data_IF_479446374254
#
_entry.id   IF_479446374254
#
_cell.length_a   1.000
_cell.length_b   1.000
_cell.length_c   1.000
_cell.angle_alpha   90.00
_cell.angle_beta   90.00
_cell.angle_gamma   90.00
#
_symmetry.space_group_name_H-M   'P 1'
#
loop_
_entity.id
_entity.type
_entity.pdbx_description
1 polymer ?
#
# COMPACT_ATOMS: atom_id res chain seq x y z
N UNK A 1 -10.81 -9.83 -0.92
CA UNK A 1 -9.63 -9.13 -0.52
C UNK A 1 -8.86 -10.19 0.50
N UNK A 2 -7.39 -10.67 0.48
CA UNK A 2 -7.31 -11.00 1.80
C UNK A 2 -5.74 -10.56 1.24
N UNK A 3 -5.47 -9.78 2.83
CA UNK A 3 -4.28 -9.28 2.94
C UNK A 3 -3.47 -10.07 3.72
N UNK A 4 -2.10 -10.59 3.71
CA UNK A 4 -1.21 -11.63 4.29
C UNK A 4 -0.48 -10.59 5.58
N UNK A 5 -0.86 -11.22 6.80
CA UNK A 5 0.14 -10.44 7.91
C UNK A 5 1.42 -11.66 7.81
N UNK A 6 2.68 -10.46 7.63
CA UNK A 6 3.85 -11.08 7.81
C UNK A 6 4.40 -10.81 9.05
N UNK A 7 4.96 -11.70 9.77
CA UNK A 7 5.43 -11.12 11.17
C UNK A 7 7.24 -11.36 10.84
N UNK A 8 8.17 -11.79 9.79
CA UNK A 8 9.05 -11.86 9.50
C UNK A 8 9.81 -10.74 8.14
N UNK A 9 10.58 -9.78 8.39
CA UNK A 9 11.08 -9.02 7.41
C UNK A 9 11.52 -10.00 5.89
N UNK A 10 10.51 -9.72 4.89
CA UNK A 10 11.09 -9.64 3.16
C UNK A 10 11.96 -9.02 3.10
N UNK A 11 12.75 -8.36 2.98
CA UNK A 11 13.67 -7.69 2.53
C UNK A 11 13.57 -7.39 0.93
N UNK A 12 13.62 -8.65 0.90
CA UNK A 12 13.32 -8.39 -0.75
C UNK A 12 11.72 -7.46 -1.59
N UNK A 13 10.89 -7.78 -0.42
CA UNK A 13 9.57 -6.82 -0.67
C UNK A 13 9.54 -5.55 0.12
N UNK A 14 10.39 -5.05 0.93
CA UNK A 14 10.05 -4.06 1.28
C UNK A 14 10.92 -3.07 1.50
N UNK A 15 11.92 -3.60 0.65
CA UNK A 15 13.50 -2.75 0.73
C UNK A 15 14.55 -2.46 2.15
N UNK A 16 15.90 -1.92 1.27
CA UNK A 16 16.50 -1.78 2.65
C UNK A 16 15.88 -0.41 3.35
N UNK A 17 15.05 0.00 2.61
CA UNK A 17 14.40 1.43 3.36
C UNK A 17 13.92 0.93 4.76
N UNK A 18 13.72 0.13 4.89
CA UNK A 18 13.01 -0.37 6.28
C UNK A 18 14.11 -0.22 7.04
N UNK A 19 15.58 -0.42 7.20
CA UNK A 19 16.32 -0.61 8.00
C UNK A 19 16.35 1.16 8.66
N UNK A 20 16.46 1.81 7.61
CA UNK A 20 17.21 3.11 7.96
C UNK A 20 16.24 4.42 8.31
N UNK A 21 14.89 4.01 8.44
CA UNK A 21 13.73 5.22 8.80
C UNK A 21 13.77 5.44 10.02
N UNK A 22 13.90 6.10 10.67
CA UNK A 22 13.43 6.10 11.59
C UNK A 22 12.35 7.00 12.58
N UNK A 23 11.37 5.95 13.14
CA UNK A 23 10.34 6.18 13.66
C UNK A 23 10.56 6.76 15.13
N UNK A 24 9.49 8.13 15.03
CA UNK A 24 9.25 8.42 16.04
C UNK A 24 8.88 8.40 17.06
N UNK A 25 9.32 7.79 17.79
CA UNK A 25 9.08 6.84 19.36
C UNK A 25 8.00 7.30 20.43
N UNK A 26 7.74 8.84 20.13
CA UNK A 26 6.70 9.89 20.74
C UNK A 26 5.25 9.30 20.33
N UNK A 27 5.01 8.16 18.72
CA UNK A 27 4.15 8.10 18.23
C UNK A 27 3.37 6.66 19.02
N UNK A 28 1.78 7.06 19.08
CA UNK A 28 1.31 5.52 19.71
C UNK A 28 1.43 4.33 18.74
N UNK A 29 1.58 3.18 19.53
CA UNK A 29 2.03 1.99 18.93
C UNK A 29 1.31 1.26 18.01
N UNK A 30 0.90 0.86 16.81
CA UNK A 30 -0.83 0.67 16.50
C UNK A 30 -0.73 -0.57 16.20
N UNK A 31 0.68 -1.15 15.77
CA UNK A 31 -0.03 -3.09 16.42
C UNK A 31 -0.52 -3.25 17.77
N UNK A 32 -0.40 -2.82 18.85
CA UNK A 32 -0.44 -2.76 20.01
C UNK A 32 -2.26 -2.62 20.02
N UNK A 33 -2.11 -0.97 19.60
CA UNK A 33 -4.04 -0.76 19.59
C UNK A 33 -4.90 -1.62 18.47
N UNK A 34 -4.03 -1.71 17.61
CA UNK A 34 -5.03 -2.93 16.45
C UNK A 34 -4.65 -4.44 16.79
N UNK A 35 -4.01 -4.53 17.92
CA UNK A 35 -3.87 -5.97 18.29
C UNK A 35 -3.35 -7.58 17.77
N UNK A 36 -2.43 -6.68 16.68
CA UNK A 36 -1.45 -7.17 16.06
C UNK A 36 -0.31 -8.46 16.96
N UNK A 37 0.04 -7.76 17.73
CA UNK A 37 1.36 -8.10 18.95
C UNK A 37 1.19 -9.41 19.25
N UNK A 38 -0.50 -9.84 19.87
CA UNK A 38 -0.41 -11.28 20.38
C UNK A 38 -1.30 -12.17 19.94
N UNK A 39 -0.96 -13.50 19.53
CA UNK A 39 -2.18 -14.24 19.10
C UNK A 39 -3.64 -14.52 19.25
N UNK A 40 -4.34 -13.45 18.84
CA UNK A 40 -5.77 -13.79 19.22
C UNK A 40 -6.33 -15.07 18.62
N UNK A 41 -6.72 -16.04 19.59
CA UNK A 41 -7.39 -17.35 18.71
C UNK A 41 -8.84 -16.89 18.24
N UNK A 42 -9.23 -15.77 18.59
CA UNK A 42 -10.66 -15.80 17.97
C UNK A 42 -10.47 -14.63 16.64
N UNK A 43 -11.10 -15.02 15.69
CA UNK A 43 -11.40 -14.24 14.34
C UNK A 43 -11.35 -12.86 14.52
N UNK A 44 -10.57 -11.99 14.60
CA UNK A 44 -10.92 -10.34 14.89
C UNK A 44 -11.10 -9.84 13.23
N UNK A 45 -12.33 -9.30 13.39
CA UNK A 45 -12.39 -8.25 11.95
C UNK A 45 -12.47 -7.08 12.05
N UNK A 46 -11.77 -6.14 11.29
CA UNK A 46 -10.96 -4.70 10.68
C UNK A 46 -12.34 -4.20 10.09
N UNK A 47 -12.61 -2.84 10.39
CA UNK A 47 -13.09 -1.82 9.07
C UNK A 47 -11.72 -1.31 8.65
N UNK A 48 -11.72 -1.17 7.17
CA UNK A 48 -10.47 -0.40 6.78
C UNK A 48 -10.65 0.02 5.94
N UNK A 49 -10.16 1.55 6.27
CA UNK A 49 -10.78 2.95 5.07
C UNK A 49 -9.23 2.74 3.92
N UNK A 50 -9.78 2.12 3.28
CA UNK A 50 -8.54 2.48 1.88
C UNK A 50 -8.79 3.73 1.31
N UNK A 51 -7.74 4.39 0.62
CA UNK A 51 -7.93 5.15 -0.07
C UNK A 51 -8.92 5.26 -1.23
N UNK A 52 -9.05 6.12 -2.00
CA UNK A 52 -10.45 5.90 -3.14
C UNK A 52 -9.88 5.43 -4.31
N UNK A 53 -8.83 5.59 -4.59
CA UNK A 53 -7.85 5.52 -5.67
C UNK A 53 -6.81 4.50 -5.13
N UNK A 54 -6.43 3.03 -5.50
CA UNK A 54 -5.94 2.14 -5.32
C UNK A 54 -4.81 1.80 -7.18
N UNK A 55 -3.86 1.72 -6.62
CA UNK A 55 -2.55 1.10 -7.92
C UNK A 55 -3.10 -0.33 -8.44
N UNK A 56 -3.21 -0.26 -9.59
CA UNK A 56 -3.36 -1.36 -10.12
C UNK A 56 -2.47 -2.29 -10.25
N UNK A 57 -3.19 -3.25 -9.20
CA UNK A 57 -2.50 -4.69 -9.17
C UNK A 57 -2.07 -5.67 -10.48
N UNK A 58 -0.94 -5.70 -11.09
CA UNK A 58 -0.49 -6.30 -12.19
C UNK A 58 -0.46 -7.70 -11.74
N UNK A 59 -2.21 -8.12 -12.23
CA UNK A 59 -2.18 -10.07 -12.47
C UNK A 59 -2.39 -10.70 -11.17
N UNK A 60 -3.77 -11.35 -11.26
CA UNK A 60 -3.18 -12.66 -11.36
C UNK A 60 -5.20 -13.39 -11.87
N UNK A 61 -5.17 -13.44 -13.70
CA UNK A 61 -6.11 -13.52 -14.43
C UNK A 61 -6.87 -15.07 -14.30
N UNK A 62 -7.91 -15.09 -14.10
CA UNK A 62 -8.94 -15.82 -14.19
C UNK A 62 -9.57 -15.67 -15.41
N UNK A 63 -9.50 -15.94 -16.77
CA UNK A 63 -9.80 -16.65 -17.77
C UNK A 63 -11.47 -16.06 -18.30
N UNK A 64 -11.55 -15.07 -19.48
CA UNK A 64 -12.49 -15.26 -20.10
C UNK A 64 -12.96 -13.71 -20.40
N UNK A 65 -12.00 -13.58 -21.70
CA UNK A 65 -13.06 -12.35 -22.29
C UNK A 65 -12.03 -11.72 -23.46
N UNK A 66 -11.49 -12.05 -24.56
CA UNK A 66 -10.82 -11.29 -26.28
C UNK A 66 -10.48 -10.04 -25.67
N UNK A 67 -9.69 -9.08 -26.08
CA UNK A 67 -9.36 -7.98 -26.34
C UNK A 67 -7.81 -8.26 -27.15
N UNK A 68 -8.02 -8.98 -28.56
CA UNK A 68 -6.70 -8.62 -29.22
C UNK A 68 -5.52 -7.55 -29.32
N UNK A 69 -4.37 -7.94 -28.83
CA UNK A 69 -3.11 -6.30 -29.52
C UNK A 69 -2.25 -7.28 -29.49
N UNK A 70 -1.47 -8.05 -30.37
CA UNK A 70 -0.15 -8.45 -30.47
C UNK A 70 0.43 -6.77 -30.95
N UNK A 71 1.35 -6.79 -29.96
CA UNK A 71 2.53 -6.10 -30.00
C UNK A 71 4.14 -6.50 -29.62
N UNK A 72 4.76 -7.53 -30.39
CA UNK A 72 6.02 -7.48 -31.04
C UNK A 72 7.06 -6.34 -29.95
N UNK A 73 8.05 -7.61 -29.30
CA UNK A 73 9.42 -6.71 -28.27
C UNK A 73 9.37 -5.69 -29.12
N UNK A 74 10.17 -4.51 -28.38
CA UNK A 74 11.41 -3.97 -28.44
C UNK A 74 11.50 -2.80 -27.05
N UNK A 75 12.60 -2.99 -26.35
CA UNK A 75 12.87 -2.24 -25.00
C UNK A 75 12.46 -0.81 -25.19
N UNK A 76 12.25 -0.33 -24.51
CA UNK A 76 11.66 1.38 -24.67
C UNK A 76 10.97 1.54 -23.31
N UNK A 77 11.74 2.26 -22.60
CA UNK A 77 11.28 3.07 -21.18
C UNK A 77 10.18 3.88 -21.56
N UNK A 78 8.98 2.93 -21.43
CA UNK A 78 7.77 3.63 -20.90
C UNK A 78 7.14 3.72 -19.98
N UNK A 79 6.97 4.24 -19.18
CA UNK A 79 6.51 4.46 -17.69
C UNK A 79 4.94 4.39 -18.20
N UNK A 80 4.41 2.94 -17.65
CA UNK A 80 3.96 2.69 -17.88
C UNK A 80 2.98 3.42 -16.87
N UNK A 81 1.89 3.97 -17.52
CA UNK A 81 0.66 4.69 -16.83
C UNK A 81 -0.17 3.99 -16.25
N UNK A 82 -0.15 3.75 -14.80
CA UNK A 82 -0.70 3.18 -14.01
C UNK A 82 -1.80 4.03 -13.89
N UNK A 83 -3.09 3.68 -14.33
CA UNK A 83 -4.51 3.92 -14.18
C UNK A 83 -4.81 3.58 -12.88
N UNK A 84 -5.10 4.57 -11.87
CA UNK A 84 -5.50 4.40 -10.38
C UNK A 84 -7.29 3.15 -10.56
N UNK A 85 -7.59 2.50 -9.70
CA UNK A 85 -8.49 1.68 -10.01
C UNK A 85 -9.10 1.56 -8.45
N UNK A 86 -10.94 1.19 -8.27
CA UNK A 86 -11.29 1.18 -7.72
C UNK A 86 -11.27 -0.07 -6.72
N UNK A 87 -11.94 -0.21 -5.39
CA UNK A 87 -11.91 -1.36 -4.48
C UNK A 87 -12.34 -2.77 -5.23
N UNK A 88 -13.69 -2.36 -6.45
CA UNK A 88 -14.73 -3.47 -6.83
C UNK A 88 -13.68 -4.04 -8.47
N UNK A 89 -12.85 -3.12 -9.01
CA UNK A 89 -12.30 -3.41 -10.16
C UNK A 89 -11.40 -4.48 -9.97
N UNK A 90 -10.70 -4.54 -8.78
CA UNK A 90 -9.57 -5.65 -8.24
C UNK A 90 -10.04 -6.96 -8.67
N UNK A 91 -8.82 -7.97 -8.44
CA UNK A 91 -9.41 -9.11 -8.97
C UNK A 91 -9.49 -9.58 -7.61
N UNK A 92 -10.73 -10.40 -7.27
CA UNK A 92 -10.72 -11.40 -6.14
C UNK A 92 -9.28 -12.05 -5.79
N UNK A 93 -8.88 -12.65 -4.57
CA UNK A 93 -7.47 -12.80 -4.31
C UNK A 93 -6.84 -12.35 -3.07
N UNK A 94 -5.64 -12.60 -3.59
CA UNK A 94 -4.23 -11.89 -2.79
C UNK A 94 -3.90 -10.19 -3.27
N UNK A 95 -4.30 -9.54 -2.16
CA UNK A 95 -4.08 -7.78 -2.64
C UNK A 95 -2.46 -7.61 -1.99
N UNK A 96 -1.85 -7.88 -1.16
CA UNK A 96 -1.00 -7.23 -0.56
C UNK A 96 0.02 -7.90 0.78
N UNK A 97 0.56 -7.27 1.50
CA UNK A 97 1.62 -7.97 2.32
C UNK A 97 1.18 -6.79 3.50
N UNK A 98 0.90 -7.27 4.74
CA UNK A 98 1.16 -5.83 5.77
C UNK A 98 2.27 -6.92 6.67
N UNK A 99 3.14 -5.37 7.20
CA UNK A 99 4.53 -5.36 7.58
C UNK A 99 4.76 -5.03 8.88
N UNK A 100 4.37 -5.48 10.28
CA UNK A 100 4.78 -5.26 11.32
C UNK A 100 6.14 -4.82 12.41
N UNK A 101 6.08 -3.56 11.64
CA UNK A 101 7.78 -3.45 12.94
C UNK A 101 7.98 -4.13 13.79
N UNK A 102 9.08 -3.69 14.66
CA UNK A 102 9.70 -4.15 16.18
C UNK A 102 8.73 -2.88 17.29
N UNK A 103 9.47 -1.66 16.24
CA UNK A 103 8.32 -0.66 16.89
C UNK A 103 6.96 -0.34 17.24
N UNK A 104 6.55 -1.47 16.08
CA UNK A 104 4.63 -1.20 16.50
C UNK A 104 4.20 -0.13 14.78
N UNK A 105 5.56 0.19 14.37
CA UNK A 105 4.98 0.56 13.39
C UNK A 105 4.27 -0.44 11.97
N UNK A 106 3.54 0.11 11.42
CA UNK A 106 2.57 -1.18 10.75
C UNK A 106 2.63 -0.16 8.98
N UNK A 107 3.49 -1.29 8.10
CA UNK A 107 3.18 -0.84 6.89
C UNK A 107 2.22 -2.11 6.28
N UNK A 108 1.93 -1.32 4.94
CA UNK A 108 0.94 -2.57 3.61
C UNK A 108 1.66 -1.97 2.45
N UNK A 109 1.78 -3.31 1.69
CA UNK A 109 2.00 -2.70 0.85
C UNK A 109 1.10 -3.36 -0.31
N UNK A 110 0.35 -2.59 -1.26
CA UNK A 110 -0.79 -3.27 -1.99
C UNK A 110 -0.04 -3.00 -3.42
N UNK A 111 0.14 -4.03 -3.93
CA UNK A 111 0.77 -3.97 -5.55
C UNK A 111 2.09 -3.47 -5.81
N UNK A 112 2.87 -2.54 -6.11
CA UNK A 112 3.56 -1.73 -5.66
C UNK A 112 4.25 -0.28 -4.93
N UNK A 113 2.98 -0.18 -4.53
CA UNK A 113 2.66 0.84 -3.55
C UNK A 113 2.77 0.84 -1.96
N UNK A 114 3.79 1.92 -1.14
CA UNK A 114 4.08 1.30 -0.07
C UNK A 114 2.82 2.55 0.87
N UNK A 115 1.86 1.79 1.74
CA UNK A 115 1.44 2.37 2.67
C UNK A 115 1.59 2.56 4.01
N UNK A 116 1.50 3.60 4.95
CA UNK A 116 1.23 3.69 6.35
C UNK A 116 -0.61 3.02 6.88
N UNK A 117 -0.45 2.36 8.09
CA UNK A 117 -1.04 1.62 8.47
C UNK A 117 -1.16 2.72 10.10
N UNK A 118 -2.48 3.21 10.11
CA UNK A 118 -2.55 3.35 11.45
C UNK A 118 -4.15 2.88 11.88
N UNK A 119 -4.77 3.56 13.65
CA UNK A 119 -5.78 2.71 14.22
C UNK A 119 -6.47 4.06 13.87
N UNK A 120 -7.90 3.71 13.39
CA UNK A 120 -8.80 4.59 13.36
C UNK A 120 -9.24 4.93 14.56
N UNK A 121 -10.75 5.75 14.37
CA UNK A 121 -11.28 6.29 16.43
C UNK A 121 -11.53 4.95 16.29
N UNK A 122 -11.66 5.34 17.81
CA UNK A 122 -12.24 4.02 18.64
C UNK A 122 -13.83 3.85 18.88
N UNK A 123 -14.36 2.56 17.98
CA UNK A 123 -15.25 2.47 18.61
C UNK A 123 -16.26 2.88 20.71
N UNK A 124 -17.11 3.52 20.09
CA UNK A 124 -17.35 4.15 21.39
C UNK A 124 -18.97 3.35 21.79
N UNK A 125 -19.40 2.63 20.48
CA UNK A 125 -20.43 2.18 20.60
C UNK A 125 -20.80 0.41 19.74
N UNK A 126 -20.90 -0.71 19.93
CA UNK A 126 -21.26 -2.15 19.18
C UNK A 126 -21.79 -1.53 18.19
N UNK A 127 -20.77 -2.29 16.83
CA UNK A 127 -21.30 -2.00 15.80
C UNK A 127 -21.16 -3.47 14.91
N UNK A 128 -21.94 -3.56 13.94
CA UNK A 128 -22.21 -5.54 13.86
C UNK A 128 -22.27 -5.59 12.50
N UNK A 129 -21.49 -6.12 11.32
CA UNK A 129 -21.43 -6.09 9.82
C UNK A 129 -22.58 -7.04 9.59
N UNK A 130 -23.57 -6.93 9.08
CA UNK A 130 -24.88 -7.82 8.46
C UNK A 130 -24.88 -8.22 6.99
N UNK A 131 -24.85 -9.17 6.61
CA UNK A 131 -25.09 -9.13 5.01
C UNK A 131 -26.41 -9.47 4.78
N UNK A 132 -26.97 -9.16 3.73
CA UNK A 132 -28.72 -9.01 3.37
C UNK A 132 -28.81 -9.25 2.15
N UNK A 133 -29.63 -10.14 1.90
CA UNK A 133 -30.15 -10.73 0.40
C UNK A 133 -31.50 -9.98 0.18
N UNK A 134 -31.59 -8.94 -0.61
CA UNK A 134 -32.84 -8.37 -0.54
C UNK A 134 -33.83 -9.00 -1.88
N UNK A 135 -33.27 -9.94 -2.25
CA UNK A 135 -34.23 -11.17 -3.17
C UNK A 135 -34.91 -12.13 -2.81
N UNK A 136 -34.01 -12.71 -1.49
CA UNK A 136 -34.60 -13.65 -0.55
C UNK A 136 -35.72 -12.95 0.88
N UNK A 137 -34.95 -11.92 0.82
CA UNK A 137 -35.29 -11.09 2.12
C UNK A 137 -34.36 -11.61 3.42
N UNK A 138 -33.30 -12.38 3.27
CA UNK A 138 -32.41 -12.87 4.15
C UNK A 138 -31.77 -12.17 4.88
N UNK A 139 -31.33 -11.70 6.19
CA UNK A 139 -30.47 -10.83 6.89
C UNK A 139 -29.36 -11.82 7.55
N UNK A 140 -28.45 -11.94 7.88
CA UNK A 140 -27.35 -12.62 9.05
C UNK A 140 -26.36 -11.33 9.36
N UNK A 141 -26.12 -11.56 10.79
CA UNK A 141 -25.30 -10.66 11.22
C UNK A 141 -23.79 -11.66 10.83
N UNK A 142 -22.70 -10.86 10.62
CA UNK A 142 -21.43 -11.53 10.27
C UNK A 142 -20.82 -11.64 11.15
N UNK A 143 -20.52 -10.42 12.49
CA UNK A 143 -20.17 -10.11 13.44
C UNK A 143 -19.60 -8.77 13.94
N UNK A 144 -19.27 -8.67 15.07
CA UNK A 144 -18.74 -7.24 15.45
C UNK A 144 -17.26 -6.68 14.77
N UNK A 145 -17.58 -5.31 15.02
CA UNK A 145 -16.51 -4.79 14.47
C UNK A 145 -15.85 -3.84 15.89
N UNK A 146 -15.02 -4.32 16.08
CA UNK A 146 -13.83 -3.43 17.22
C UNK A 146 -12.91 -2.57 16.90
N UNK A 147 -12.24 -2.80 15.62
CA UNK A 147 -11.32 -1.98 15.51
C UNK A 147 -11.34 -1.38 14.08
N UNK A 148 -10.93 0.00 13.77
CA UNK A 148 -10.82 0.24 12.69
C UNK A 148 -9.56 0.82 12.19
N UNK A 149 -8.92 0.89 10.68
CA UNK A 149 -7.98 0.75 10.62
C UNK A 149 -7.64 1.65 9.38
N UNK A 150 -6.91 2.86 9.44
CA UNK A 150 -6.66 3.87 8.30
C UNK A 150 -5.63 3.74 7.57
N UNK A 151 -5.86 3.80 5.83
CA UNK A 151 -4.46 3.52 5.22
C UNK A 151 -4.34 4.49 4.39
N UNK A 152 -2.96 5.04 4.81
CA UNK A 152 -2.67 6.45 3.87
C UNK A 152 -1.69 6.12 3.09
N UNK A 153 -1.39 6.39 1.57
CA UNK A 153 -0.42 6.50 1.12
C UNK A 153 1.12 7.17 1.48
N UNK A 154 2.14 6.09 1.63
CA UNK A 154 3.59 6.49 2.15
C UNK A 154 3.82 7.73 1.39
N UNK A 155 3.53 8.89 2.01
CA UNK A 155 4.76 10.16 1.39
C UNK A 155 5.88 10.55 1.29
N UNK A 156 6.74 10.25 2.33
CA UNK A 156 8.15 9.36 2.79
C UNK A 156 8.45 8.96 0.85
N UNK A 157 7.86 7.65 1.13
CA UNK A 157 8.40 6.67 -0.28
C UNK A 157 8.24 7.03 -1.27
N UNK A 158 6.59 8.00 -1.67
CA UNK A 158 6.37 8.71 -3.00
C UNK A 158 7.16 9.36 -3.85
N UNK A 159 7.86 10.44 -2.38
CA UNK A 159 9.29 11.18 -2.92
C UNK A 159 9.50 11.03 -3.14
N UNK A 160 11.10 9.96 -2.13
CA UNK A 160 11.70 9.08 -2.50
C UNK A 160 11.69 8.64 -3.99
N UNK A 161 10.40 7.92 -4.66
CA UNK A 161 11.17 7.27 -5.43
C UNK A 161 10.40 8.86 -6.76
N UNK A 162 10.19 9.56 -6.58
CA UNK A 162 10.17 10.83 -7.68
C UNK A 162 11.67 11.50 -7.47
N UNK A 163 12.28 11.29 -6.50
CA UNK A 163 13.85 12.10 -6.89
C UNK A 163 14.56 10.82 -7.67
N UNK A 164 14.15 9.39 -7.39
CA UNK A 164 15.20 8.89 -7.86
C UNK A 164 14.55 9.21 -9.80
N UNK A 165 13.54 9.18 -9.83
CA UNK A 165 13.26 9.59 -11.31
C UNK A 165 13.68 10.87 -11.91
N UNK A 166 14.18 11.90 -10.90
CA UNK A 166 14.37 13.12 -11.33
C UNK A 166 16.24 12.68 -11.79
N UNK A 167 16.99 11.99 -10.67
CA UNK A 167 18.37 12.00 -11.29
C UNK A 167 18.49 10.93 -12.75
N UNK A 168 17.54 10.47 -13.07
CA UNK A 168 17.93 9.78 -14.23
C UNK A 168 17.61 10.44 -15.48
N UNK A 169 18.03 11.43 -15.54
CA UNK A 169 18.21 11.98 -17.33
C UNK A 169 19.13 13.43 -17.02
N UNK A 170 20.34 13.52 -17.44
CA UNK A 170 21.49 14.42 -17.91
C UNK A 170 22.57 14.39 -17.20
N UNK A 171 22.66 14.20 -15.71
CA UNK A 171 23.54 15.16 -14.50
C UNK A 171 24.95 14.47 -15.05
N UNK A 172 25.69 14.14 -15.41
CA UNK A 172 27.11 13.84 -15.57
C UNK A 172 28.23 13.92 -16.79
N UNK A 173 27.18 14.39 -17.90
CA UNK A 173 27.90 14.21 -19.30
C UNK A 173 27.68 15.38 -20.49
N UNK A 174 26.55 16.08 -19.87
CA UNK A 174 26.69 17.72 -20.81
C UNK A 174 27.29 18.59 -19.85
N UNK A 175 28.07 18.60 -18.82
CA UNK A 175 28.36 20.10 -18.24
C UNK A 175 30.19 19.47 -18.11
N UNK A 176 30.86 19.32 -19.40
CA UNK A 176 32.33 19.33 -19.99
C UNK A 176 31.99 20.41 -21.20
N UNK A 177 31.69 21.42 -21.19
CA UNK A 177 32.08 22.29 -22.10
C UNK A 177 32.31 23.40 -21.85
N UNK A 178 33.71 23.96 -21.76
CA UNK A 178 34.54 25.07 -21.01
C UNK A 178 33.85 26.12 -21.81
N UNK A 179 33.15 26.79 -21.24
CA UNK A 179 32.65 28.06 -21.51
C UNK A 179 31.38 27.97 -20.77
N UNK A 180 31.32 29.21 -19.68
CA UNK A 180 30.90 30.11 -18.91
C UNK A 180 30.69 30.37 -17.38
N UNK A 181 31.36 31.55 -16.92
CA UNK A 181 31.39 31.53 -15.33
C UNK A 181 30.05 31.89 -14.83
N UNK A 182 29.84 31.11 -13.75
CA UNK A 182 28.95 31.90 -12.94
C UNK A 182 29.55 32.34 -11.56
N UNK A 183 29.67 33.71 -11.38
CA UNK A 183 30.05 34.52 -9.83
C UNK A 183 29.26 33.74 -8.83
N UNK A 184 29.48 33.79 -7.65
CA UNK A 184 28.92 33.46 -6.64
C UNK A 184 28.54 35.09 -6.35
N UNK A 185 27.41 35.68 -6.04
CA UNK A 185 26.94 36.49 -4.81
C UNK A 185 26.03 36.03 -3.69
N UNK A 186 26.20 36.62 -2.47
CA UNK A 186 25.94 36.18 -1.33
C UNK A 186 24.48 36.31 -1.16
#
# INVERSE_FOLDING_TARGET
MHIVLIELLDEEEFGEAAESRTFDEDSTNPAKELGLLEENPETSMFLIHLPAALPAIKGSASSGGQVDSESSSKPQGSVKKVNPCKLNELPPGFMGKMLVYKSGAIKLNLGDTLYDVSPGSNCTFVQDVAVMNTAQKHCCAIGEIRRRVIVTPDIDDMVENLTFIRLSESDLQSLTSPSLYLRRLV
#
